data_IF_223086801958
#
_entry.id   IF_223086801958
#
_cell.length_a   1.000
_cell.length_b   1.000
_cell.length_c   1.000
_cell.angle_alpha   90.00
_cell.angle_beta   90.00
_cell.angle_gamma   90.00
#
_symmetry.space_group_name_H-M   'P 1'
#
loop_
_entity.id
_entity.type
_entity.pdbx_description
1 polymer ?
#
# COMPACT_ATOMS: atom_id res chain seq x y z
N UNK A 1 -11.97 32.04 8.73
CA UNK A 1 -10.83 31.19 8.53
C UNK A 1 -11.08 29.95 8.44
N UNK A 2 -11.19 29.25 7.13
CA UNK A 2 -11.36 27.61 6.88
C UNK A 2 -10.28 26.87 7.39
N UNK A 3 -10.57 25.97 8.38
CA UNK A 3 -10.12 24.57 8.97
C UNK A 3 -10.19 23.57 8.02
N UNK A 4 -9.13 22.66 7.48
CA UNK A 4 -9.59 21.70 7.08
C UNK A 4 -9.01 20.11 7.55
N UNK A 5 -9.77 19.61 8.63
CA UNK A 5 -9.10 18.64 9.18
C UNK A 5 -9.49 16.85 8.38
N UNK A 6 -9.87 17.10 7.41
CA UNK A 6 -10.40 16.06 6.66
C UNK A 6 -9.22 15.28 5.94
N UNK A 7 -8.15 15.66 6.04
CA UNK A 7 -6.53 15.37 5.26
C UNK A 7 -6.50 13.45 5.04
N UNK A 8 -7.16 12.81 5.90
CA UNK A 8 -7.41 11.09 5.73
C UNK A 8 -8.36 10.67 4.38
N UNK A 9 -9.33 11.63 4.11
CA UNK A 9 -9.92 11.37 2.98
C UNK A 9 -9.27 11.58 2.10
N UNK A 10 -8.83 13.36 1.34
CA UNK A 10 -8.46 13.67 1.06
C UNK A 10 -7.04 14.76 0.91
N UNK A 11 -6.00 15.33 0.45
CA UNK A 11 -5.33 16.17 0.51
C UNK A 11 -5.18 17.43 -0.62
N UNK A 12 -5.11 18.46 -0.49
CA UNK A 12 -4.69 18.98 -1.39
C UNK A 12 -3.49 19.30 -2.26
N UNK A 13 -3.58 19.44 -3.28
CA UNK A 13 -2.38 18.70 -3.80
C UNK A 13 -1.35 20.14 -3.81
N UNK A 14 0.04 19.77 -3.49
CA UNK A 14 1.10 20.81 -3.27
C UNK A 14 0.76 21.53 -4.66
N UNK A 15 1.40 22.84 -4.89
CA UNK A 15 1.89 23.52 -6.16
C UNK A 15 2.65 22.78 -7.42
N UNK A 16 4.10 22.00 -6.85
CA UNK A 16 5.17 21.74 -7.96
C UNK A 16 4.85 20.39 -8.02
N UNK A 17 3.37 19.73 -7.65
CA UNK A 17 3.22 18.18 -7.70
C UNK A 17 2.35 18.43 -9.02
N UNK A 18 1.19 19.44 -8.58
CA UNK A 18 0.47 19.78 -9.44
C UNK A 18 1.46 20.64 -10.93
N UNK A 19 2.47 21.38 -10.91
CA UNK A 19 2.80 22.08 -12.05
C UNK A 19 3.47 20.97 -12.85
N UNK A 20 4.44 19.69 -12.38
CA UNK A 20 4.79 18.60 -12.50
C UNK A 20 4.07 17.75 -13.44
N UNK A 21 2.82 17.33 -12.94
CA UNK A 21 2.21 16.34 -13.67
C UNK A 21 1.32 17.09 -14.69
N UNK A 22 1.02 18.67 -15.12
CA UNK A 22 0.63 19.31 -15.80
C UNK A 22 1.62 19.63 -16.77
N UNK A 23 2.49 19.61 -16.20
CA UNK A 23 4.10 19.42 -17.66
C UNK A 23 4.02 18.53 -18.13
N UNK A 24 3.73 16.85 -17.43
CA UNK A 24 3.59 15.67 -18.16
C UNK A 24 2.68 15.42 -19.33
N UNK A 25 1.22 16.04 -18.48
CA UNK A 25 0.28 15.27 -19.37
C UNK A 25 0.37 17.00 -20.86
N UNK A 26 0.98 18.06 -20.78
CA UNK A 26 0.56 19.04 -21.76
C UNK A 26 2.03 18.65 -22.93
N UNK A 27 3.15 18.41 -22.00
CA UNK A 27 4.25 18.35 -23.01
C UNK A 27 5.24 17.29 -23.44
N UNK A 28 5.02 16.11 -22.09
CA UNK A 28 5.96 15.36 -22.20
C UNK A 28 4.61 13.47 -22.13
N UNK A 29 3.71 14.31 -23.11
CA UNK A 29 2.38 13.03 -23.13
C UNK A 29 2.84 11.36 -24.12
N UNK A 30 4.00 11.25 -24.37
CA UNK A 30 4.41 9.91 -25.22
C UNK A 30 4.09 8.62 -24.38
N UNK A 31 3.93 7.70 -25.06
CA UNK A 31 3.54 6.68 -24.28
C UNK A 31 5.16 5.92 -24.08
N UNK A 32 5.51 5.98 -22.54
CA UNK A 32 6.97 5.50 -22.09
C UNK A 32 6.83 4.02 -22.46
N UNK A 33 6.17 2.97 -23.37
CA UNK A 33 6.08 2.37 -23.82
C UNK A 33 6.95 2.26 -25.76
N UNK A 34 6.88 2.83 -26.12
CA UNK A 34 7.11 3.32 -27.60
C UNK A 34 8.54 3.82 -27.80
N UNK A 35 8.98 3.53 -29.16
CA UNK A 35 10.75 3.33 -29.59
C UNK A 35 11.19 4.74 -29.88
N UNK A 36 10.26 5.65 -30.26
CA UNK A 36 10.23 7.24 -30.95
C UNK A 36 10.76 7.93 -29.72
N UNK A 37 11.05 8.95 -30.23
CA UNK A 37 11.38 10.25 -29.63
C UNK A 37 10.73 10.55 -28.18
N UNK A 38 9.44 10.99 -28.56
CA UNK A 38 8.55 11.17 -27.75
C UNK A 38 7.94 10.06 -26.57
N UNK A 39 8.52 8.77 -27.20
CA UNK A 39 7.92 7.80 -25.88
C UNK A 39 9.04 7.75 -25.02
N UNK A 40 10.75 7.81 -25.52
CA UNK A 40 11.88 8.05 -24.87
C UNK A 40 12.15 9.20 -23.85
N UNK A 41 11.39 10.27 -24.39
CA UNK A 41 10.86 11.12 -23.06
C UNK A 41 10.48 11.04 -21.96
N UNK A 42 8.96 10.46 -22.65
CA UNK A 42 8.06 10.01 -21.12
C UNK A 42 8.79 9.15 -20.83
N UNK A 43 9.63 8.00 -20.78
CA UNK A 43 10.14 6.85 -20.49
C UNK A 43 11.02 7.59 -19.21
N UNK A 44 11.55 8.44 -19.61
CA UNK A 44 13.34 9.14 -19.04
C UNK A 44 11.99 9.88 -18.11
N UNK A 45 11.44 10.18 -17.81
CA UNK A 45 10.46 10.58 -16.74
C UNK A 45 9.85 9.97 -16.11
N UNK A 46 9.71 8.72 -16.20
CA UNK A 46 9.04 7.63 -15.27
C UNK A 46 10.08 7.24 -14.52
N UNK A 47 11.00 6.79 -15.21
CA UNK A 47 12.39 6.07 -14.44
C UNK A 47 13.09 7.27 -13.50
N UNK A 48 13.23 8.57 -14.10
CA UNK A 48 13.49 9.67 -12.25
C UNK A 48 12.76 9.25 -11.27
N UNK A 49 11.42 9.40 -11.94
CA UNK A 49 10.67 9.48 -10.79
C UNK A 49 10.39 7.77 -9.94
N UNK A 50 10.57 7.29 -10.23
CA UNK A 50 11.13 5.97 -9.34
C UNK A 50 11.98 5.90 -9.10
N UNK A 51 13.66 6.39 -9.87
CA UNK A 51 14.57 6.57 -8.87
C UNK A 51 14.36 7.14 -7.66
N UNK A 52 13.32 8.68 -7.62
CA UNK A 52 13.37 9.54 -6.86
C UNK A 52 12.56 8.54 -5.46
N UNK A 53 11.57 8.17 -6.11
CA UNK A 53 10.66 7.33 -4.55
C UNK A 53 11.42 5.95 -4.03
N UNK A 54 12.21 5.32 -5.15
CA UNK A 54 13.53 4.28 -4.25
C UNK A 54 14.38 4.97 -3.24
N UNK A 55 14.82 6.22 -3.91
CA UNK A 55 15.50 6.68 -2.72
C UNK A 55 14.84 7.08 -1.44
N UNK A 56 14.04 7.72 -1.71
CA UNK A 56 12.63 8.15 -0.57
C UNK A 56 12.57 7.04 0.74
N UNK A 57 12.11 5.37 -0.41
CA UNK A 57 12.05 4.60 0.62
C UNK A 57 12.97 3.16 1.27
N UNK A 58 14.09 3.80 0.83
CA UNK A 58 15.11 3.25 0.88
C UNK A 58 15.37 1.83 0.31
N UNK A 59 14.70 1.38 -0.48
CA UNK A 59 14.77 0.28 -1.58
C UNK A 59 15.14 0.41 -3.14
N UNK A 60 15.26 -0.35 -3.97
CA UNK A 60 15.45 -0.32 -5.52
C UNK A 60 14.85 -0.01 -6.61
N UNK A 61 15.18 0.84 -7.33
CA UNK A 61 14.31 1.40 -8.35
C UNK A 61 13.27 -0.03 -8.62
N UNK A 62 13.92 -1.01 -9.50
CA UNK A 62 13.31 -2.10 -9.90
C UNK A 62 11.52 -2.82 -8.55
N UNK A 63 11.72 -2.59 -7.19
CA UNK A 63 11.32 -2.38 -6.59
C UNK A 63 10.00 -1.44 -6.37
N UNK A 64 9.58 -0.75 -6.66
CA UNK A 64 9.16 0.35 -6.46
C UNK A 64 7.70 0.33 -8.21
N UNK A 65 6.60 -0.26 -7.77
CA UNK A 65 5.54 -0.12 -9.14
C UNK A 65 4.51 0.86 -8.66
N UNK A 66 4.15 1.69 -9.77
CA UNK A 66 3.51 2.47 -9.87
C UNK A 66 1.77 1.78 -9.99
N UNK A 67 0.77 2.26 -8.63
CA UNK A 67 -0.91 1.53 -9.11
C UNK A 67 -1.54 2.67 -9.39
N UNK A 68 -2.63 2.42 -9.66
CA UNK A 68 -3.51 3.51 -9.76
C UNK A 68 -4.11 3.98 -8.23
N UNK A 69 -4.14 3.31 -7.57
CA UNK A 69 -4.32 3.90 -6.03
C UNK A 69 -4.02 3.05 -4.96
N UNK A 70 -4.01 3.17 -3.75
CA UNK A 70 -4.05 2.58 -2.44
C UNK A 70 -4.52 1.00 -2.51
N UNK A 71 -6.24 1.46 -2.63
CA UNK A 71 -6.89 0.44 -2.86
C UNK A 71 -5.95 -0.79 -4.09
N UNK A 72 -5.29 -0.35 -5.14
CA UNK A 72 -4.85 -1.02 -6.01
C UNK A 72 -3.73 -1.76 -5.38
N UNK A 73 -2.60 -0.89 -4.70
CA UNK A 73 -1.45 -1.70 -3.81
C UNK A 73 -1.79 -2.74 -2.55
N UNK A 74 -2.69 -2.23 -2.00
CA UNK A 74 -3.42 -3.27 -0.89
C UNK A 74 -3.97 -4.69 -1.54
N UNK A 75 -4.70 -4.55 -2.29
CA UNK A 75 -4.96 -5.89 -3.34
C UNK A 75 -4.17 -6.75 -3.58
N UNK A 76 -2.98 -5.57 -4.57
CA UNK A 76 -2.05 -6.76 -4.99
C UNK A 76 -0.83 -7.27 -4.47
N UNK A 77 -1.22 -6.54 -3.01
CA UNK A 77 0.13 -6.78 -2.27
C UNK A 77 -0.18 -8.38 -0.82
N UNK A 78 -1.85 -8.11 -1.03
CA UNK A 78 -2.29 -8.91 0.37
C UNK A 78 -2.35 -10.09 -0.94
N UNK A 79 -3.81 -10.09 -2.00
CA UNK A 79 -3.57 -11.24 -3.05
C UNK A 79 -2.60 -12.07 -3.50
N UNK A 80 -1.32 -11.63 -4.02
CA UNK A 80 -0.26 -12.01 -4.59
C UNK A 80 0.81 -12.29 -3.01
N UNK A 81 0.98 -11.63 -2.26
CA UNK A 81 1.53 -12.28 -0.70
C UNK A 81 1.12 -13.72 -0.50
N UNK A 82 -0.27 -13.56 -0.33
CA UNK A 82 -0.83 -14.62 -0.20
C UNK A 82 -0.72 -16.06 -1.01
N UNK A 83 -0.84 -15.92 -2.33
CA UNK A 83 -1.28 -17.09 -3.53
C UNK A 83 0.62 -17.45 -3.49
N UNK A 84 1.67 -16.79 -3.09
CA UNK A 84 2.81 -16.52 -3.53
C UNK A 84 3.27 -17.62 -1.89
N UNK A 85 2.84 -16.90 -0.78
CA UNK A 85 3.20 -17.84 0.58
C UNK A 85 2.47 -19.08 0.33
N UNK A 86 1.27 -19.57 -0.31
CA UNK A 86 0.53 -20.78 -0.01
C UNK A 86 1.34 -22.24 0.21
N UNK A 87 2.70 -22.63 -0.04
CA UNK A 87 3.24 -23.46 -0.01
C UNK A 87 3.74 -23.37 1.24
N UNK A 88 3.32 -22.44 2.22
CA UNK A 88 4.07 -22.06 3.98
C UNK A 88 2.62 -22.66 4.38
N UNK A 89 1.49 -22.10 4.10
CA UNK A 89 0.55 -21.90 4.78
C UNK A 89 -0.44 -21.31 4.28
N UNK A 90 -2.09 -21.11 5.26
CA UNK A 90 -2.96 -20.56 3.97
C UNK A 90 -3.38 -19.56 5.73
N UNK A 91 -2.76 -19.70 6.86
CA UNK A 91 -3.16 -18.71 7.45
C UNK A 91 -2.59 -17.35 7.42
N UNK A 92 -3.68 -16.40 7.67
CA UNK A 92 -3.33 -14.92 7.59
C UNK A 92 -3.20 -14.25 8.78
N UNK A 93 -2.90 -12.88 9.25
CA UNK A 93 -3.23 -12.52 10.75
C UNK A 93 -3.19 -10.69 9.88
N UNK A 94 -4.31 -10.31 10.50
CA UNK A 94 -4.52 -8.55 10.45
C UNK A 94 -5.40 -8.01 11.78
N UNK A 95 -5.84 -6.83 11.17
CA UNK A 95 -6.57 -6.15 12.39
C UNK A 95 -8.01 -6.01 12.17
N UNK A 96 -8.92 -6.07 13.23
CA UNK A 96 -10.26 -5.78 13.09
C UNK A 96 -10.37 -4.41 12.41
N UNK A 97 -9.48 -3.45 13.00
CA UNK A 97 -9.49 -2.22 12.47
C UNK A 97 -9.23 -1.99 10.85
N UNK A 98 -8.65 -2.45 10.06
CA UNK A 98 -8.36 -2.65 8.65
C UNK A 98 -9.06 -1.58 8.23
N UNK A 99 -8.84 -0.98 6.58
CA UNK A 99 -9.09 -0.23 5.48
C UNK A 99 -9.88 -1.08 4.97
N UNK A 100 -11.15 -0.77 4.17
CA UNK A 100 -11.58 -1.87 3.08
C UNK A 100 -10.85 -2.57 2.60
N UNK A 101 -10.03 -1.17 1.86
CA UNK A 101 -9.06 -1.94 0.80
C UNK A 101 -8.26 -3.39 1.47
N UNK A 102 -7.79 -3.19 2.62
CA UNK A 102 -7.34 -4.74 3.09
C UNK A 102 -8.32 -5.95 3.44
N UNK A 103 -9.59 -5.37 4.28
CA UNK A 103 -10.97 -6.22 4.75
C UNK A 103 -11.31 -6.73 3.57
N UNK A 104 -11.83 -6.55 2.42
CA UNK A 104 -12.22 -6.74 0.93
C UNK A 104 -11.05 -8.44 0.27
N UNK A 105 -9.92 -8.08 0.29
CA UNK A 105 -9.20 -9.30 -0.13
C UNK A 105 -9.40 -10.05 0.79
N UNK A 106 -8.85 -9.74 2.07
CA UNK A 106 -9.42 -10.53 3.31
C UNK A 106 -10.27 -11.35 3.27
N UNK A 107 -11.45 -10.94 3.06
CA UNK A 107 -12.92 -12.02 3.06
C UNK A 107 -12.96 -12.85 2.04
N UNK A 108 -12.17 -12.42 0.30
CA UNK A 108 -12.10 -12.95 -0.37
C UNK A 108 -11.04 -14.43 -0.01
N UNK A 109 -9.68 -13.73 0.30
CA UNK A 109 -9.18 -14.89 0.55
C UNK A 109 -9.81 -16.14 1.81
N UNK A 110 -10.62 -15.46 2.50
CA UNK A 110 -11.30 -16.65 3.44
C UNK A 110 -12.32 -17.49 2.60
N UNK A 111 -12.87 -16.93 1.35
CA UNK A 111 -13.83 -18.01 0.99
C UNK A 111 -13.43 -18.96 -0.01
N UNK A 112 -11.70 -18.36 -0.27
CA UNK A 112 -10.96 -19.01 -1.23
C UNK A 112 -10.53 -20.40 -0.47
N UNK A 113 -10.95 -20.32 1.40
CA UNK A 113 -10.31 -21.08 1.76
C UNK A 113 -8.67 -21.11 2.82
N UNK A 114 -8.18 -19.64 2.93
CA UNK A 114 -7.57 -19.24 3.77
C UNK A 114 -8.21 -18.97 5.23
N UNK A 115 -7.41 -19.09 6.08
CA UNK A 115 -8.12 -18.60 8.07
C UNK A 115 -7.44 -17.36 7.98
N UNK A 116 -8.08 -16.68 8.55
CA UNK A 116 -7.84 -15.40 8.67
C UNK A 116 -8.06 -15.06 10.22
N UNK A 117 -7.00 -14.69 10.95
CA UNK A 117 -7.42 -13.95 12.55
C UNK A 117 -7.06 -12.81 12.50
N UNK A 118 -8.04 -11.94 12.83
CA UNK A 118 -8.72 -10.33 13.36
C UNK A 118 -8.32 -10.02 14.93
N UNK A 119 -6.81 -9.37 14.99
CA UNK A 119 -6.53 -8.88 16.29
C UNK A 119 -7.23 -7.67 16.48
N UNK A 120 -8.07 -7.80 18.01
CA UNK A 120 -8.28 -6.38 18.00
C UNK A 120 -6.91 -5.38 18.63
N UNK A 121 -7.10 -4.41 18.36
CA UNK A 121 -6.61 -3.53 19.33
C UNK A 121 -7.05 -3.84 20.39
N UNK A 122 -5.36 -2.27 21.25
CA UNK A 122 -5.76 -2.27 22.59
C UNK A 122 -6.64 -0.94 22.87
N UNK A 123 -6.38 -0.39 24.01
CA UNK A 123 -6.96 0.51 25.00
C UNK A 123 -6.58 2.22 23.95
N UNK A 124 -5.29 1.97 22.95
CA UNK A 124 -5.12 3.23 22.24
C UNK A 124 -5.26 2.89 21.12
N UNK A 125 -6.33 1.81 20.50
CA UNK A 125 -6.21 1.89 19.21
C UNK A 125 -5.21 0.89 18.80
N UNK A 126 -4.11 0.79 18.69
CA UNK A 126 -2.58 0.32 18.65
C UNK A 126 -2.90 -1.65 18.11
N UNK A 127 -2.56 -2.22 17.78
CA UNK A 127 -2.33 -3.41 17.94
C UNK A 127 -0.82 -4.26 18.26
N UNK A 128 -0.69 -4.54 19.65
CA UNK A 128 0.32 -4.71 20.82
C UNK A 128 1.39 -6.07 19.65
N UNK A 129 2.69 -5.95 19.42
CA UNK A 129 3.68 -6.97 19.01
C UNK A 129 3.46 -8.65 20.05
N UNK A 130 3.36 -8.42 20.94
CA UNK A 130 2.48 -9.90 21.43
C UNK A 130 1.31 -10.50 21.27
N UNK A 131 0.46 -9.56 20.89
CA UNK A 131 -0.74 -10.18 20.13
C UNK A 131 -0.71 -10.79 19.00
N UNK A 132 -0.01 -10.44 17.62
CA UNK A 132 0.62 -10.57 16.42
C UNK A 132 1.28 -12.56 16.74
N UNK A 133 2.88 -11.94 18.04
CA UNK A 133 3.24 -13.40 18.47
C UNK A 133 2.80 -14.27 18.82
N UNK A 134 1.48 -14.19 19.77
CA UNK A 134 0.94 -14.81 19.74
C UNK A 134 -0.50 -15.83 19.29
N UNK A 135 -0.63 -14.84 17.63
CA UNK A 135 -1.22 -15.74 16.61
C UNK A 135 -0.64 -16.25 15.65
N UNK A 136 1.15 -15.89 16.09
CA UNK A 136 1.89 -16.70 14.81
C UNK A 136 1.39 -18.15 14.99
N UNK A 137 1.45 -18.95 13.40
CA UNK A 137 1.35 -20.10 13.42
C UNK A 137 2.49 -20.49 12.77
N UNK A 138 2.78 -22.01 12.57
CA UNK A 138 4.04 -22.54 11.52
C UNK A 138 3.30 -22.37 10.14
N UNK A 139 1.98 -22.62 9.67
CA UNK A 139 1.28 -21.81 8.62
C UNK A 139 0.36 -20.40 8.40
N UNK A 140 1.55 -19.60 9.14
CA UNK A 140 1.03 -18.46 8.76
C UNK A 140 1.59 -17.50 7.88
N UNK A 141 1.05 -17.45 6.76
CA UNK A 141 1.68 -16.87 5.12
C UNK A 141 1.37 -15.58 5.16
N UNK A 142 1.22 -14.86 5.88
CA UNK A 142 0.87 -13.19 6.10
C UNK A 142 0.42 -12.59 7.09
N UNK A 143 1.39 -11.49 7.63
CA UNK A 143 0.64 -10.98 8.60
C UNK A 143 0.97 -9.14 7.60
N UNK A 144 -0.62 -8.69 7.94
CA UNK A 144 -0.78 -7.81 7.56
C UNK A 144 -1.93 -6.31 8.33
N UNK A 145 -0.68 -5.56 8.88
CA UNK A 145 -1.57 -4.76 9.67
C UNK A 145 -1.08 -2.82 9.60
N UNK A 146 -1.78 -2.73 9.42
CA UNK A 146 -2.01 -1.08 9.15
C UNK A 146 -0.98 -0.28 10.17
N UNK A 147 -0.10 0.41 9.55
CA UNK A 147 1.04 1.41 10.75
C UNK A 147 0.11 2.70 11.24
N UNK A 148 -0.65 3.45 11.29
CA UNK A 148 -1.59 4.63 11.51
C UNK A 148 -3.25 4.13 10.74
N UNK A 149 -3.69 4.10 11.66
CA UNK A 149 -5.46 4.81 11.50
C UNK A 149 -5.97 5.41 11.11
N UNK A 150 -6.45 5.51 9.86
CA UNK A 150 -6.96 6.66 9.16
C UNK A 150 -8.21 7.41 9.57
N UNK A 151 -9.30 6.60 10.52
CA UNK A 151 -10.06 7.25 11.28
C UNK A 151 -9.83 7.78 12.70
N UNK A 152 -9.23 6.90 13.49
CA UNK A 152 -8.62 7.47 14.74
C UNK A 152 -7.19 7.93 15.00
N UNK A 153 -6.56 7.59 14.00
CA UNK A 153 -4.88 7.91 14.21
C UNK A 153 -4.29 7.18 14.69
N UNK A 154 -4.73 6.43 15.51
CA UNK A 154 -3.89 5.47 16.41
C UNK A 154 -2.87 5.10 15.55
N UNK A 155 -1.21 4.59 16.54
CA UNK A 155 -0.08 4.60 15.77
C UNK A 155 0.09 2.65 15.83
N UNK A 156 0.38 1.95 15.09
CA UNK A 156 0.60 0.43 15.69
C UNK A 156 2.79 0.75 15.43
N UNK A 157 2.99 0.15 15.87
CA UNK A 157 4.81 0.01 15.96
C UNK A 157 4.95 -1.56 14.94
N UNK A 158 4.86 -1.08 13.62
CA UNK A 158 5.38 -2.27 13.13
C UNK A 158 7.08 -2.21 12.74
N UNK A 159 7.91 -1.89 13.62
CA UNK A 159 9.29 -2.02 13.26
C UNK A 159 9.61 -3.34 13.86
#
# INVERSE_FOLDING_TARGET
MEIYLDNAATTRVCPEAADAAYKVMTEVYGNPGSTHKLGREARAVLDDSRKKLAAALGCAPKEVYFTSCGTESDNWAILEGAYLQRRVGRHIISSAVEHDAVRKPLEKLAREGYEVTLLSPDSTGAISADAVRAALREDTALVTLMMVNNETGAVTDIA
#
